data_IF_364922382837
#
_entry.id   IF_364922382837
#
_cell.length_a   1.000
_cell.length_b   1.000
_cell.length_c   1.000
_cell.angle_alpha   90.00
_cell.angle_beta   90.00
_cell.angle_gamma   90.00
#
_symmetry.space_group_name_H-M   'P 1'
#
loop_
_entity.id
_entity.type
_entity.pdbx_description
1 polymer ?
#
# COMPACT_ATOMS: atom_id res chain seq x y z
N UNK A 1 31.59 1.62 72.27
CA UNK A 1 30.54 0.73 71.31
C UNK A 1 30.00 1.66 70.47
N UNK A 2 29.76 3.04 70.48
CA UNK A 2 29.29 4.20 69.58
C UNK A 2 30.20 4.59 68.30
N UNK A 3 31.58 4.30 68.44
CA UNK A 3 32.49 4.71 67.42
C UNK A 3 33.02 3.56 66.68
N UNK A 4 32.13 1.98 66.84
CA UNK A 4 31.83 1.23 65.54
C UNK A 4 30.98 1.12 64.80
N UNK A 5 29.70 1.71 65.58
CA UNK A 5 28.73 1.79 64.51
C UNK A 5 28.56 3.07 63.77
N UNK A 6 29.14 4.05 64.06
CA UNK A 6 29.60 5.28 62.95
C UNK A 6 30.45 5.07 62.20
N UNK A 7 31.51 4.10 62.13
CA UNK A 7 32.36 3.66 61.05
C UNK A 7 31.64 2.86 60.16
N UNK A 8 30.90 1.89 60.11
CA UNK A 8 29.95 0.70 59.57
C UNK A 8 29.25 1.62 58.67
N UNK A 9 28.45 2.64 59.23
CA UNK A 9 27.37 3.58 58.63
C UNK A 9 27.79 4.62 57.94
N UNK A 10 29.42 5.15 58.15
CA UNK A 10 30.16 5.89 57.00
C UNK A 10 30.90 5.08 55.81
N UNK A 11 30.84 3.68 56.31
CA UNK A 11 31.72 3.15 55.00
C UNK A 11 30.36 2.30 53.77
N UNK A 12 28.88 2.35 54.89
CA UNK A 12 27.99 2.05 54.08
C UNK A 12 27.69 3.28 53.19
N UNK A 13 27.99 5.03 53.49
CA UNK A 13 27.81 6.35 52.78
C UNK A 13 28.86 6.07 51.96
N UNK A 14 29.90 5.59 51.77
CA UNK A 14 31.00 5.66 50.64
C UNK A 14 30.64 4.46 49.68
N UNK A 15 29.88 3.68 49.97
CA UNK A 15 29.23 3.13 48.57
C UNK A 15 29.56 3.54 47.03
N UNK A 16 29.92 3.61 46.44
CA UNK A 16 29.92 4.90 45.51
C UNK A 16 28.85 5.17 44.81
N UNK A 17 28.26 6.21 44.80
CA UNK A 17 27.05 6.41 43.76
C UNK A 17 27.48 7.16 42.61
N UNK A 18 28.52 6.19 42.07
CA UNK A 18 29.19 6.12 40.71
C UNK A 18 28.16 5.01 39.99
N UNK A 19 26.95 4.42 40.01
CA UNK A 19 26.28 4.41 38.89
C UNK A 19 26.10 6.00 38.44
N UNK A 20 26.74 6.46 38.25
CA UNK A 20 26.90 7.78 37.44
C UNK A 20 26.29 7.06 35.65
N UNK A 21 25.23 7.02 35.37
CA UNK A 21 24.46 6.60 34.22
C UNK A 21 25.57 7.61 33.44
N UNK A 22 26.22 6.49 33.11
CA UNK A 22 27.38 7.46 31.39
C UNK A 22 25.74 7.68 29.98
N UNK A 23 25.47 8.93 30.73
CA UNK A 23 24.50 10.10 29.88
C UNK A 23 25.77 9.61 28.69
N UNK A 24 25.58 9.33 27.48
CA UNK A 24 26.27 9.46 26.33
C UNK A 24 25.53 10.58 25.43
N UNK A 25 26.00 11.82 25.45
CA UNK A 25 25.25 12.85 24.63
C UNK A 25 25.03 11.80 22.94
N UNK A 26 23.45 11.43 23.03
CA UNK A 26 22.81 10.78 22.15
C UNK A 26 23.16 11.79 20.81
N UNK A 27 23.84 11.19 19.63
CA UNK A 27 24.41 12.11 18.84
C UNK A 27 22.81 12.30 17.39
N UNK A 28 22.79 13.30 17.64
CA UNK A 28 22.03 13.71 16.41
C UNK A 28 21.89 13.78 15.26
N UNK A 29 22.94 13.15 14.79
CA UNK A 29 23.50 12.82 13.38
C UNK A 29 22.62 11.46 13.28
N UNK A 30 23.59 10.27 14.62
CA UNK A 30 22.67 9.22 13.88
C UNK A 30 21.20 9.01 14.45
N UNK A 31 20.37 9.71 15.12
CA UNK A 31 19.38 9.95 15.85
C UNK A 31 18.37 10.91 14.40
N UNK A 32 18.75 11.30 13.33
CA UNK A 32 18.62 12.08 12.11
C UNK A 32 18.43 10.61 11.25
N UNK A 33 18.92 9.81 11.07
CA UNK A 33 18.91 8.35 10.48
C UNK A 33 17.29 7.82 10.84
N UNK A 34 17.10 7.45 11.68
CA UNK A 34 16.21 7.02 12.74
C UNK A 34 14.35 7.92 12.20
N UNK A 35 14.91 8.61 11.71
CA UNK A 35 13.20 8.95 11.34
C UNK A 35 12.64 8.47 9.83
N UNK A 36 13.03 7.34 9.57
CA UNK A 36 12.41 6.64 8.52
C UNK A 36 12.62 6.88 6.96
N UNK A 37 13.84 8.06 7.01
CA UNK A 37 13.56 8.51 5.84
C UNK A 37 14.30 7.46 4.78
N UNK A 38 14.72 6.51 4.84
CA UNK A 38 15.06 5.21 4.11
C UNK A 38 13.34 4.75 2.79
N UNK A 39 12.13 5.83 3.21
CA UNK A 39 11.43 5.28 1.94
C UNK A 39 10.24 3.99 2.94
N UNK A 40 9.58 3.92 2.27
CA UNK A 40 8.64 2.71 2.31
C UNK A 40 8.50 1.89 0.96
N UNK A 41 9.24 0.64 0.82
CA UNK A 41 8.95 -0.15 -0.56
C UNK A 41 7.89 -1.05 -0.17
N UNK A 42 6.88 -0.95 -1.47
CA UNK A 42 5.68 -1.89 -1.50
C UNK A 42 6.40 -3.05 -2.67
N UNK A 43 5.89 -4.22 -2.71
CA UNK A 43 5.73 -4.96 -3.29
C UNK A 43 5.07 -6.10 -3.44
N UNK A 44 4.03 -6.74 -4.15
CA UNK A 44 3.16 -7.54 -4.12
C UNK A 44 2.39 -8.01 -5.60
N UNK A 45 1.72 -8.91 -5.52
CA UNK A 45 0.63 -9.18 -6.65
C UNK A 45 -1.08 -8.84 -6.81
N UNK A 46 -1.57 -8.52 -7.72
CA UNK A 46 -2.88 -7.82 -7.51
C UNK A 46 -3.62 -8.73 -8.52
N UNK A 47 -5.08 -9.20 -8.24
CA UNK A 47 -5.84 -9.77 -8.84
C UNK A 47 -7.19 -9.73 -8.24
N UNK A 48 -7.99 -9.85 -9.48
CA UNK A 48 -9.37 -9.93 -8.83
C UNK A 48 -10.16 -10.84 -9.72
N UNK A 49 -11.46 -10.98 -9.51
CA UNK A 49 -12.00 -11.42 -10.67
C UNK A 49 -13.47 -10.94 -10.60
N UNK A 50 -14.29 -10.55 -11.93
CA UNK A 50 -15.79 -10.54 -11.79
C UNK A 50 -16.87 -11.19 -12.42
N UNK A 51 -17.57 -11.58 -11.78
CA UNK A 51 -18.76 -12.41 -11.49
C UNK A 51 -19.35 -12.64 -13.38
N UNK A 52 -20.20 -11.50 -13.23
CA UNK A 52 -20.36 -11.33 -14.67
C UNK A 52 -20.47 -10.25 -15.01
N UNK A 53 -20.06 -9.90 -16.69
CA UNK A 53 -20.89 -8.65 -17.49
C UNK A 53 -21.22 -9.45 -18.51
N UNK A 54 -22.81 -8.48 -18.55
CA UNK A 54 -24.25 -8.74 -19.11
C UNK A 54 -24.41 -7.40 -19.79
N UNK A 55 -24.34 -7.88 -21.10
CA UNK A 55 -25.49 -6.54 -21.90
C UNK A 55 -26.73 -7.08 -21.94
N UNK A 56 -27.76 -6.70 -21.81
CA UNK A 56 -29.20 -7.25 -21.59
C UNK A 56 -30.04 -6.21 -23.02
N UNK A 57 -30.46 -6.96 -23.40
CA UNK A 57 -31.48 -6.40 -24.56
C UNK A 57 -32.97 -6.83 -24.66
N UNK A 58 -34.01 -6.22 -24.83
CA UNK A 58 -35.48 -6.45 -24.74
C UNK A 58 -35.75 -8.35 -24.87
N UNK A 59 -35.47 -9.03 -23.80
CA UNK A 59 -35.62 -10.91 -23.86
C UNK A 59 -33.89 -11.39 -24.12
N UNK A 60 -32.93 -10.46 -24.40
CA UNK A 60 -31.90 -11.39 -24.91
C UNK A 60 -30.55 -10.96 -23.99
N UNK A 61 -29.72 -11.85 -24.04
CA UNK A 61 -28.45 -10.69 -23.39
C UNK A 61 -27.23 -11.91 -24.05
N UNK A 62 -26.34 -10.72 -23.79
CA UNK A 62 -24.47 -11.03 -24.15
C UNK A 62 -23.96 -11.42 -22.60
N UNK A 63 -23.76 -12.51 -22.08
CA UNK A 63 -22.71 -13.03 -20.82
C UNK A 63 -21.54 -13.34 -20.80
N UNK A 64 -20.89 -12.43 -20.44
CA UNK A 64 -19.59 -12.72 -20.05
C UNK A 64 -19.37 -13.25 -18.53
N UNK A 65 -18.84 -14.42 -18.82
CA UNK A 65 -18.35 -14.92 -17.38
C UNK A 65 -16.77 -15.71 -17.60
N UNK A 66 -16.79 -16.28 -16.10
CA UNK A 66 -15.03 -16.41 -16.13
C UNK A 66 -14.20 -15.42 -16.28
N UNK A 67 -14.57 -14.20 -15.55
CA UNK A 67 -13.80 -12.93 -16.48
C UNK A 67 -12.36 -12.75 -14.97
N UNK A 68 -11.09 -12.81 -15.23
CA UNK A 68 -10.00 -13.31 -14.50
C UNK A 68 -9.17 -11.69 -14.84
N UNK A 69 -8.80 -11.17 -13.57
CA UNK A 69 -7.83 -9.57 -13.62
C UNK A 69 -6.35 -10.30 -12.96
N UNK A 70 -5.58 -10.37 -13.70
CA UNK A 70 -4.44 -11.45 -13.33
C UNK A 70 -2.77 -10.49 -13.80
N UNK A 71 -1.57 -11.09 -13.34
CA UNK A 71 -0.49 -10.62 -13.94
C UNK A 71 -0.08 -8.87 -13.07
N UNK A 72 -0.68 -8.30 -12.50
CA UNK A 72 -0.35 -6.96 -12.20
C UNK A 72 0.48 -7.16 -11.30
N UNK A 73 1.91 -7.51 -11.03
CA UNK A 73 3.09 -7.70 -10.32
C UNK A 73 3.54 -6.33 -9.90
N UNK A 74 4.15 -6.21 -8.66
CA UNK A 74 4.99 -5.51 -8.47
C UNK A 74 6.34 -5.90 -7.78
N UNK A 75 7.42 -6.17 -8.91
CA UNK A 75 8.39 -6.79 -8.61
C UNK A 75 9.03 -5.93 -7.45
N UNK A 76 10.35 -6.91 -6.48
CA UNK A 76 10.81 -6.53 -5.51
C UNK A 76 11.93 -5.67 -6.11
N UNK A 77 12.37 -6.06 -7.08
CA UNK A 77 13.89 -5.47 -7.21
C UNK A 77 13.01 -3.85 -8.24
N UNK A 78 11.58 -3.39 -8.28
CA UNK A 78 11.37 -2.42 -8.76
C UNK A 78 9.94 -2.33 -8.24
N UNK A 79 9.95 -1.87 -6.82
CA UNK A 79 9.20 -1.52 -5.73
C UNK A 79 8.46 -0.37 -5.84
N UNK A 80 7.18 0.05 -5.47
CA UNK A 80 6.22 0.96 -5.31
C UNK A 80 7.14 1.72 -4.42
N UNK A 81 7.43 3.02 -4.60
CA UNK A 81 7.78 4.26 -3.78
C UNK A 81 7.09 4.73 -2.78
N UNK A 82 6.99 4.76 -1.57
CA UNK A 82 6.19 6.22 -1.06
C UNK A 82 7.56 7.59 -0.45
N UNK A 83 6.69 8.37 -0.58
CA UNK A 83 8.04 9.51 -0.05
C UNK A 83 7.16 10.70 -0.39
N UNK A 84 7.52 12.10 1.03
CA UNK A 84 6.99 13.11 1.23
C UNK A 84 7.22 14.16 0.52
N UNK A 85 6.31 14.66 -0.61
CA UNK A 85 6.88 15.38 -1.80
C UNK A 85 5.70 16.32 -1.05
N UNK A 86 6.36 18.23 -1.84
CA UNK A 86 5.64 19.26 -1.59
C UNK A 86 4.74 19.64 -2.74
N UNK A 87 3.68 19.78 -3.23
CA UNK A 87 2.93 20.18 -4.23
C UNK A 87 1.70 21.40 -3.68
N UNK A 88 1.64 22.00 -5.04
CA UNK A 88 0.73 23.55 -5.18
C UNK A 88 -0.85 22.58 -5.04
N UNK A 89 -1.37 22.58 -3.98
CA UNK A 89 -2.39 22.29 -4.08
C UNK A 89 -3.76 23.00 -3.65
N UNK A 90 -4.69 23.14 -4.92
CA UNK A 90 -5.62 24.40 -4.62
C UNK A 90 -6.95 23.48 -3.42
N UNK A 91 -7.29 24.66 -2.03
CA UNK A 91 -8.19 23.44 -1.75
C UNK A 91 -9.88 23.14 -1.96
N UNK A 92 -10.43 22.55 -1.25
CA UNK A 92 -11.64 22.02 -1.95
C UNK A 92 -12.62 23.11 -1.35
N UNK A 93 -13.35 23.71 -2.47
CA UNK A 93 -14.16 24.94 -1.98
C UNK A 93 -13.80 25.87 -3.00
N UNK A 94 -12.26 25.82 -3.30
CA UNK A 94 -11.80 26.75 -4.28
C UNK A 94 -10.72 28.13 -3.19
N UNK A 95 -10.46 28.93 -4.20
CA UNK A 95 -9.11 29.43 -3.46
C UNK A 95 -7.55 29.49 -4.24
N UNK A 96 -6.57 29.97 -3.35
CA UNK A 96 -5.27 30.19 -4.14
C UNK A 96 -4.56 28.60 -3.63
N UNK A 97 -3.57 28.07 -4.60
CA UNK A 97 -3.05 26.89 -4.49
C UNK A 97 -2.02 27.18 -3.38
N UNK A 98 -2.15 26.22 -2.47
CA UNK A 98 -0.47 26.13 -1.11
C UNK A 98 -0.20 25.05 -1.42
N UNK A 99 1.38 25.57 -1.16
CA UNK A 99 2.42 24.47 -0.69
C UNK A 99 1.93 23.35 0.28
N UNK A 100 1.59 22.06 -0.34
CA UNK A 100 1.21 21.09 0.65
C UNK A 100 2.34 19.91 0.76
N UNK A 101 2.49 19.61 2.21
CA UNK A 101 2.83 18.28 2.09
C UNK A 101 2.34 17.31 1.66
N UNK A 102 1.97 16.10 1.43
CA UNK A 102 1.70 15.07 0.94
C UNK A 102 2.79 13.80 0.66
N UNK A 103 1.68 12.22 1.09
CA UNK A 103 2.38 11.59 0.08
C UNK A 103 2.26 11.23 -1.10
N UNK A 104 3.36 10.95 -2.05
CA UNK A 104 3.27 10.64 -3.18
C UNK A 104 3.30 9.30 -3.28
N UNK A 105 2.88 8.39 -4.28
CA UNK A 105 3.35 6.79 -4.48
C UNK A 105 3.08 7.12 -5.78
N UNK A 106 4.19 6.04 -6.33
CA UNK A 106 5.55 6.13 -7.43
C UNK A 106 5.34 4.57 -7.77
N UNK A 107 4.14 4.27 -9.03
CA UNK A 107 4.38 2.61 -9.06
C UNK A 107 4.97 3.20 -10.18
N UNK A 108 5.81 1.42 -10.41
CA UNK A 108 6.48 0.77 -11.50
C UNK A 108 5.89 0.96 -12.55
N UNK A 109 6.59 -0.05 -13.39
CA UNK A 109 5.96 -0.74 -14.50
C UNK A 109 5.15 -2.02 -14.34
N UNK A 110 4.09 -2.20 -14.53
CA UNK A 110 3.31 -3.09 -14.31
C UNK A 110 1.78 -3.56 -15.34
N UNK A 111 2.05 -4.84 -16.04
CA UNK A 111 1.25 -5.78 -16.96
C UNK A 111 0.48 -6.25 -16.87
N UNK A 112 -0.47 -6.31 -17.36
CA UNK A 112 -2.03 -7.41 -16.46
C UNK A 112 -2.41 -8.00 -17.85
N UNK A 113 -3.16 -8.54 -17.49
CA UNK A 113 -4.31 -9.38 -18.28
C UNK A 113 -5.80 -9.40 -18.35
N UNK A 114 -6.71 -9.14 -18.42
CA UNK A 114 -7.85 -9.41 -18.33
C UNK A 114 -8.32 -10.40 -19.52
N UNK A 115 -8.73 -11.77 -18.55
CA UNK A 115 -9.56 -12.45 -19.57
C UNK A 115 -10.99 -13.24 -19.42
N UNK A 116 -12.10 -13.45 -20.48
CA UNK A 116 -12.91 -13.69 -20.32
C UNK A 116 -13.38 -15.11 -20.73
N UNK A 117 -13.10 -16.45 -19.28
CA UNK A 117 -12.86 -16.80 -20.27
C UNK A 117 -14.62 -17.86 -20.81
N UNK A 118 -15.62 -17.22 -20.68
CA UNK A 118 -17.04 -17.73 -21.90
C UNK A 118 -17.35 -16.13 -21.97
N UNK A 119 -18.08 -16.20 -23.43
CA UNK A 119 -19.01 -15.31 -23.88
C UNK A 119 -20.26 -15.93 -24.64
N UNK A 120 -21.28 -16.41 -24.07
CA UNK A 120 -22.66 -16.99 -24.01
C UNK A 120 -23.76 -15.57 -24.76
N UNK A 121 -24.07 -15.95 -25.45
CA UNK A 121 -25.04 -15.46 -26.08
C UNK A 121 -26.72 -15.71 -25.66
N UNK A 122 -27.14 -15.29 -25.04
CA UNK A 122 -28.65 -15.77 -24.08
C UNK A 122 -28.50 -16.57 -22.90
N UNK A 123 -29.05 -17.09 -21.98
CA UNK A 123 -28.83 -17.34 -20.32
C UNK A 123 -29.08 -16.53 -19.13
N UNK A 124 -29.46 -16.98 -18.37
CA UNK A 124 -29.74 -16.08 -17.47
C UNK A 124 -28.67 -16.41 -16.42
N UNK A 125 -27.94 -14.81 -16.01
CA UNK A 125 -26.95 -15.11 -14.35
C UNK A 125 -27.55 -14.74 -13.47
N UNK A 126 -27.64 -15.57 -12.45
CA UNK A 126 -28.73 -15.51 -11.32
C UNK A 126 -27.61 -15.98 -9.76
N UNK A 127 -27.35 -15.89 -9.27
CA UNK A 127 -27.07 -16.88 -7.47
C UNK A 127 -25.29 -16.76 -7.44
N UNK A 128 -24.70 -16.21 -8.86
CA UNK A 128 -23.89 -16.73 -8.88
C UNK A 128 -22.83 -17.60 -9.79
N UNK A 129 -23.79 -17.88 -10.76
CA UNK A 129 -23.53 -19.20 -12.12
C UNK A 129 -25.10 -18.38 -13.09
N UNK A 130 -23.91 -18.79 -14.97
CA UNK A 130 -25.07 -18.23 -15.82
C UNK A 130 -25.47 -19.79 -15.86
N UNK A 131 -26.73 -19.69 -16.13
CA UNK A 131 -27.80 -20.92 -16.85
C UNK A 131 -28.16 -20.90 -17.85
N UNK A 132 -27.90 -21.70 -19.03
CA UNK A 132 -27.89 -21.59 -20.11
C UNK A 132 -27.56 -20.58 -20.98
N UNK A 133 -27.63 -20.25 -22.25
CA UNK A 133 -27.00 -19.67 -23.79
C UNK A 133 -26.22 -20.71 -23.98
N UNK A 134 -25.98 -20.08 -25.84
CA UNK A 134 -24.50 -20.62 -26.26
C UNK A 134 -23.46 -19.69 -26.00
N UNK A 135 -22.45 -20.58 -25.78
CA UNK A 135 -20.97 -20.05 -25.61
C UNK A 135 -20.32 -19.84 -27.36
N UNK A 136 -20.08 -18.58 -27.81
CA UNK A 136 -19.25 -18.30 -28.59
C UNK A 136 -17.97 -18.41 -29.24
N UNK A 137 -17.23 -18.30 -27.72
CA UNK A 137 -16.04 -18.33 -27.26
C UNK A 137 -15.40 -17.50 -26.24
N UNK A 138 -13.98 -17.31 -26.03
CA UNK A 138 -13.47 -16.37 -24.97
C UNK A 138 -12.71 -15.17 -25.47
N UNK A 139 -12.57 -14.38 -24.64
CA UNK A 139 -11.45 -13.18 -25.25
C UNK A 139 -10.57 -12.73 -24.30
N UNK A 140 -9.59 -12.33 -24.57
CA UNK A 140 -8.26 -12.33 -23.45
C UNK A 140 -7.79 -10.64 -24.08
N UNK A 141 -7.55 -9.84 -23.52
CA UNK A 141 -6.69 -9.00 -23.24
C UNK A 141 -5.61 -8.84 -22.61
N UNK A 142 -4.54 -8.89 -23.28
CA UNK A 142 -3.37 -9.05 -22.77
C UNK A 142 -1.99 -7.35 -22.82
N UNK A 143 -1.55 -7.15 -22.08
CA UNK A 143 -0.19 -6.04 -22.12
C UNK A 143 -1.16 -4.83 -21.78
N UNK A 144 -1.87 -4.57 -20.91
CA UNK A 144 -2.84 -4.12 -19.63
C UNK A 144 -1.54 -3.03 -19.38
N UNK A 145 -1.07 -2.18 -19.86
CA UNK A 145 0.26 -1.35 -19.31
C UNK A 145 -0.62 -0.49 -17.98
N UNK A 146 -0.57 -0.10 -16.82
CA UNK A 146 -0.59 0.44 -15.79
C UNK A 146 0.51 1.25 -15.37
N UNK A 147 1.69 1.26 -15.68
CA UNK A 147 3.00 2.32 -15.70
C UNK A 147 2.47 3.66 -15.91
N UNK A 148 3.21 4.26 -14.32
CA UNK A 148 2.79 5.75 -14.36
C UNK A 148 1.89 6.26 -13.82
N UNK A 149 0.69 5.38 -13.49
CA UNK A 149 -0.08 5.28 -12.59
C UNK A 149 0.47 5.91 -11.42
N UNK A 150 -0.02 6.96 -10.32
CA UNK A 150 0.28 7.52 -9.50
C UNK A 150 -1.09 8.08 -8.18
N UNK A 151 -0.66 7.63 -7.36
CA UNK A 151 -1.49 7.69 -5.82
C UNK A 151 -0.97 8.79 -5.49
N UNK A 152 -1.73 10.32 -4.67
CA UNK A 152 -1.27 11.28 -4.17
C UNK A 152 -2.28 11.18 -2.71
N UNK A 153 -1.84 11.45 -1.29
CA UNK A 153 -2.72 11.50 -0.21
C UNK A 153 -2.08 12.47 0.60
N UNK A 154 -3.08 13.93 0.45
CA UNK A 154 -3.13 14.57 1.46
C UNK A 154 -4.03 15.12 2.35
N UNK A 155 -4.09 16.06 3.75
CA UNK A 155 -4.86 16.19 4.35
C UNK A 155 -6.16 17.17 3.47
N UNK A 156 -7.41 16.76 4.06
CA UNK A 156 -8.27 17.79 3.31
C UNK A 156 -8.73 19.30 4.59
#
# INVERSE_FOLDING_TARGET
>A
MKNFKQLVLAAALAAPFMAQADLKAMDDSTLASVTGQDGISIAGDFSGSIGNVAYTDDGGALNLNDIDITGFTIDDNAPLTVDVVTTSITPVGGGAAVATKQLAIGLPAMTGTVSVGKINVGGAYSAGALTGGSNIGGLAISDINMSGSTIKVWGH
#
